data_IF_023678206229
#
_entry.id   IF_023678206229
#
_cell.length_a   1.000
_cell.length_b   1.000
_cell.length_c   1.000
_cell.angle_alpha   90.00
_cell.angle_beta   90.00
_cell.angle_gamma   90.00
#
_symmetry.space_group_name_H-M   'P 1'
#
loop_
_entity.id
_entity.type
_entity.pdbx_description
1 polymer ?
#
# COMPACT_ATOMS: atom_id res chain seq x y z
N UNK A 1 -30.20 -22.05 -7.56
CA UNK A 1 -29.53 -21.85 -6.70
C UNK A 1 -28.20 -21.92 -6.64
N UNK A 2 -27.35 -22.53 -7.67
CA UNK A 2 -25.90 -22.28 -8.21
C UNK A 2 -25.49 -21.15 -8.63
N UNK A 3 -26.72 -20.72 -9.68
CA UNK A 3 -26.76 -19.34 -10.45
C UNK A 3 -26.89 -18.11 -9.64
N UNK A 4 -27.23 -18.34 -8.12
CA UNK A 4 -27.69 -16.91 -7.37
C UNK A 4 -26.67 -16.89 -6.23
N UNK A 5 -25.53 -18.04 -6.04
CA UNK A 5 -24.54 -18.19 -5.43
C UNK A 5 -23.05 -17.94 -6.48
N UNK A 6 -23.18 -17.56 -7.69
CA UNK A 6 -22.20 -17.69 -8.32
C UNK A 6 -22.36 -16.02 -8.50
N UNK A 7 -23.16 -15.25 -8.57
CA UNK A 7 -23.69 -14.14 -9.02
C UNK A 7 -23.46 -13.37 -7.70
N UNK A 8 -23.51 -13.92 -6.27
CA UNK A 8 -23.54 -13.16 -5.49
C UNK A 8 -21.75 -13.22 -5.18
N UNK A 9 -20.96 -13.73 -5.28
CA UNK A 9 -19.52 -14.25 -5.48
C UNK A 9 -19.30 -13.43 -6.33
N UNK A 10 -19.44 -13.54 -7.55
CA UNK A 10 -19.00 -12.37 -8.39
C UNK A 10 -19.74 -10.82 -8.44
N UNK A 11 -20.59 -10.24 -7.30
CA UNK A 11 -20.60 -9.30 -6.92
C UNK A 11 -19.46 -9.02 -5.68
N UNK A 12 -19.41 -9.72 -4.62
CA UNK A 12 -18.20 -9.79 -3.83
C UNK A 12 -16.64 -9.98 -4.29
N UNK A 13 -16.59 -10.18 -5.88
CA UNK A 13 -15.17 -10.21 -6.22
C UNK A 13 -14.71 -8.56 -7.41
N UNK A 14 -15.82 -8.16 -7.29
CA UNK A 14 -16.08 -6.85 -8.34
C UNK A 14 -15.77 -5.77 -6.95
N UNK A 15 -16.41 -5.77 -6.13
CA UNK A 15 -16.58 -4.69 -5.13
C UNK A 15 -15.20 -4.73 -4.10
N UNK A 16 -13.79 -5.73 -4.55
CA UNK A 16 -12.65 -6.01 -4.05
C UNK A 16 -11.80 -5.79 -4.52
N UNK A 17 -12.20 -6.02 -6.02
CA UNK A 17 -11.17 -5.13 -6.94
C UNK A 17 -11.50 -3.69 -7.56
N UNK A 18 -12.49 -3.40 -6.72
CA UNK A 18 -12.54 -1.73 -6.85
C UNK A 18 -12.25 -0.94 -6.44
N UNK A 19 -11.93 -1.74 -4.83
CA UNK A 19 -10.95 -0.99 -3.71
C UNK A 19 -9.32 -1.22 -4.10
N UNK A 20 -9.02 -2.00 -4.65
CA UNK A 20 -7.78 -2.59 -4.94
C UNK A 20 -7.35 -1.83 -6.14
N UNK A 21 -8.14 -1.59 -7.50
CA UNK A 21 -7.73 -1.17 -8.76
C UNK A 21 -6.50 0.50 -8.49
N UNK A 22 -7.49 1.43 -7.58
CA UNK A 22 -6.76 1.97 -8.03
C UNK A 22 -4.82 2.19 -7.06
N UNK A 23 -4.79 1.39 -6.15
CA UNK A 23 -3.84 1.05 -5.31
C UNK A 23 -2.56 0.19 -6.02
N UNK A 24 -3.59 -0.74 -7.11
CA UNK A 24 -2.33 -1.63 -7.81
C UNK A 24 -2.14 -1.23 -8.95
N UNK A 25 -2.78 -0.24 -9.86
CA UNK A 25 -2.46 0.01 -11.45
C UNK A 25 -1.81 1.56 -11.23
N UNK A 26 -2.49 2.51 -10.71
CA UNK A 26 -1.50 4.11 -10.74
C UNK A 26 -0.03 3.77 -10.51
N UNK A 27 0.05 3.64 -8.99
CA UNK A 27 1.66 4.22 -8.41
C UNK A 27 2.63 3.02 -9.90
N UNK A 28 2.15 1.63 -10.19
CA UNK A 28 2.87 1.14 -11.61
C UNK A 28 2.90 1.63 -12.67
N UNK A 29 2.35 2.78 -13.13
CA UNK A 29 2.59 3.16 -14.23
C UNK A 29 3.83 4.07 -14.64
N UNK A 30 4.47 3.18 -15.87
CA UNK A 30 5.80 3.93 -16.03
C UNK A 30 6.05 4.92 -15.46
N UNK A 31 5.74 5.74 -16.46
CA UNK A 31 5.60 7.83 -15.83
C UNK A 31 5.74 7.83 -14.52
N UNK A 32 5.41 7.06 -13.67
CA UNK A 32 5.02 7.22 -11.96
C UNK A 32 6.88 6.60 -11.16
N UNK A 33 7.21 5.51 -11.87
CA UNK A 33 8.95 4.88 -11.89
C UNK A 33 9.58 5.26 -12.15
N UNK A 34 10.06 5.98 -13.15
CA UNK A 34 11.42 6.11 -13.46
C UNK A 34 12.41 6.64 -12.40
N UNK A 35 12.34 7.72 -11.27
CA UNK A 35 12.97 7.42 -10.50
C UNK A 35 13.49 6.92 -9.61
N UNK A 36 12.75 5.56 -9.53
CA UNK A 36 12.74 4.29 -8.80
C UNK A 36 13.41 2.99 -9.19
N UNK A 37 14.14 2.51 -8.56
CA UNK A 37 14.87 1.35 -8.89
C UNK A 37 13.28 0.40 -8.66
N UNK A 38 13.85 -0.91 -9.37
CA UNK A 38 13.01 -2.13 -9.74
C UNK A 38 12.92 -2.90 -8.05
N UNK A 39 11.58 -3.39 -7.29
CA UNK A 39 11.92 -4.36 -6.20
C UNK A 39 12.81 -5.19 -6.20
N UNK A 40 13.63 -5.45 -5.50
CA UNK A 40 13.83 -5.62 -4.35
C UNK A 40 15.13 -4.57 -3.72
N UNK A 41 15.37 -3.55 -4.87
CA UNK A 41 16.69 -3.09 -4.68
C UNK A 41 16.27 -1.88 -3.42
N UNK A 42 17.17 -1.45 -2.92
CA UNK A 42 16.80 -0.32 -1.99
C UNK A 42 17.11 0.83 -2.26
N UNK A 43 16.34 1.79 -1.96
CA UNK A 43 15.93 3.06 -2.48
C UNK A 43 16.70 4.00 -1.52
N UNK A 44 17.04 5.63 -1.97
CA UNK A 44 17.96 6.48 -1.37
C UNK A 44 16.90 7.23 -0.53
N UNK A 45 16.88 7.60 0.34
CA UNK A 45 15.77 8.45 1.13
C UNK A 45 15.98 10.08 1.05
N UNK A 46 15.46 10.26 0.11
CA UNK A 46 15.19 11.73 -1.16
C UNK A 46 13.62 12.46 -0.67
N UNK A 47 13.84 13.50 -0.82
CA UNK A 47 12.44 14.10 -1.38
C UNK A 47 11.56 13.48 -2.33
N UNK A 48 11.60 12.49 -2.87
CA UNK A 48 10.88 11.88 -4.09
C UNK A 48 10.67 10.68 -2.92
N UNK A 49 11.17 10.33 -2.61
CA UNK A 49 10.80 8.80 -1.74
C UNK A 49 9.62 9.50 -0.61
N UNK A 50 9.96 10.32 -0.09
CA UNK A 50 8.62 11.11 0.77
C UNK A 50 7.54 11.16 0.15
N UNK A 51 7.59 12.23 -0.67
CA UNK A 51 6.42 12.44 -1.74
C UNK A 51 5.72 11.41 -2.19
N UNK A 52 6.69 10.03 -2.57
CA UNK A 52 6.30 8.40 -3.04
C UNK A 52 5.37 8.02 -1.77
N UNK A 53 5.88 8.13 -0.51
CA UNK A 53 4.93 7.63 0.96
C UNK A 53 3.70 8.30 0.31
N UNK A 54 3.65 9.67 0.94
CA UNK A 54 2.67 10.39 0.47
C UNK A 54 1.09 10.04 -0.59
N UNK A 55 2.05 9.75 -1.73
CA UNK A 55 1.18 9.50 -2.85
C UNK A 55 0.59 8.34 -2.57
N UNK A 56 1.48 6.84 -2.22
CA UNK A 56 0.70 5.68 -1.94
C UNK A 56 -0.62 5.68 -0.60
N UNK A 57 -0.20 6.75 0.11
CA UNK A 57 -1.27 7.19 0.96
C UNK A 57 -2.62 7.74 0.76
N UNK A 58 -2.17 8.33 -0.28
CA UNK A 58 -3.63 9.19 -1.23
C UNK A 58 -3.88 8.17 -2.06
N UNK A 59 -3.48 7.01 -2.81
CA UNK A 59 -3.71 6.22 -3.53
C UNK A 59 -4.74 5.14 -2.98
N UNK A 60 -4.22 4.61 -1.52
CA UNK A 60 -5.31 3.98 -0.63
C UNK A 60 -6.38 4.73 -0.18
N UNK A 61 -6.51 5.85 0.38
CA UNK A 61 -7.88 6.68 0.19
C UNK A 61 -8.93 7.50 -1.18
N UNK A 62 -8.46 7.25 -2.37
CA UNK A 62 -8.36 6.66 -3.31
C UNK A 62 -9.48 5.74 -3.36
N UNK A 63 -8.61 4.56 -3.25
CA UNK A 63 -9.54 3.06 -2.99
C UNK A 63 -10.39 3.27 -2.35
N UNK A 64 -10.77 3.82 -1.44
CA UNK A 64 -11.63 3.48 -0.33
C UNK A 64 -12.49 4.86 -1.12
N UNK A 65 -12.37 5.90 -2.04
CA UNK A 65 -13.58 6.63 -2.57
C UNK A 65 -14.18 5.31 -3.69
N UNK A 66 -13.27 5.12 -4.59
CA UNK A 66 -13.59 4.33 -5.09
C UNK A 66 -14.62 2.83 -5.16
N UNK A 67 -14.54 2.42 -3.37
CA UNK A 67 -15.74 1.68 -3.04
C UNK A 67 -17.05 2.21 -2.60
N UNK A 68 -17.33 3.64 -2.96
CA UNK A 68 -19.05 4.27 -3.17
C UNK A 68 -19.69 3.62 -4.40
N UNK A 69 -18.55 3.25 -5.64
CA UNK A 69 -19.38 3.11 -7.12
C UNK A 69 -20.25 1.94 -6.64
N UNK A 70 -19.34 0.41 -6.44
CA UNK A 70 -20.09 -0.86 -6.01
C UNK A 70 -20.94 -0.78 -5.09
N UNK A 71 -20.88 0.43 -4.00
CA UNK A 71 -21.74 0.53 -3.18
C UNK A 71 -23.22 1.14 -3.48
N UNK A 72 -22.96 2.11 -4.22
CA UNK A 72 -24.47 2.21 -5.26
C UNK A 72 -24.47 1.94 -6.16
N UNK A 73 -24.11 1.15 -7.17
CA UNK A 73 -24.37 0.11 -7.94
C UNK A 73 -24.73 -1.30 -7.34
N UNK A 74 -24.28 -1.69 -6.41
CA UNK A 74 -25.12 -2.64 -4.99
C UNK A 74 -26.15 -2.02 -5.01
N UNK A 75 -26.54 -1.28 -4.37
CA UNK A 75 -28.16 -1.18 -4.01
C UNK A 75 -28.96 -0.78 -5.00
N UNK A 76 -28.60 0.04 -5.75
CA UNK A 76 -29.18 0.26 -7.69
C UNK A 76 -29.88 -1.16 -7.80
N UNK A 77 -28.83 -2.19 -8.08
CA UNK A 77 -28.85 -3.43 -8.42
C UNK A 77 -29.80 -4.50 -7.75
N UNK A 78 -29.98 -4.38 -6.36
CA UNK A 78 -30.96 -4.77 -5.57
C UNK A 78 -32.27 -4.47 -5.83
N UNK A 79 -32.50 -2.99 -6.11
CA UNK A 79 -33.28 -2.55 -6.29
C UNK A 79 -34.49 -2.71 -7.67
N UNK A 80 -33.22 -2.57 -8.36
CA UNK A 80 -34.03 -2.90 -9.97
C UNK A 80 -33.23 -4.40 -11.02
N UNK A 81 -32.37 -5.39 -10.44
CA UNK A 81 -31.41 -5.95 -11.43
C UNK A 81 -31.71 -7.28 -10.48
N UNK A 82 -30.54 -8.09 -10.63
CA UNK A 82 -30.32 -9.10 -9.74
C UNK A 82 -30.26 -9.36 -8.43
N UNK A 83 -30.81 -9.12 -7.64
CA UNK A 83 -30.55 -9.44 -6.45
C UNK A 83 -29.51 -9.75 -5.83
N UNK A 84 -28.96 -11.24 -5.61
CA UNK A 84 -28.14 -12.14 -5.08
C UNK A 84 -26.81 -11.10 -6.15
N UNK A 85 -26.06 -10.33 -7.01
CA UNK A 85 -25.21 -9.79 -7.75
C UNK A 85 -25.41 -8.37 -6.67
N UNK A 86 -26.10 -7.53 -6.56
CA UNK A 86 -26.54 -6.70 -5.60
C UNK A 86 -26.29 -6.91 -4.13
N UNK A 87 -26.63 -7.39 -3.57
CA UNK A 87 -26.21 -8.05 -2.04
C UNK A 87 -24.79 -8.32 -1.72
N UNK A 88 -23.95 -9.21 -3.10
CA UNK A 88 -23.00 -9.29 -3.20
C UNK A 88 -21.69 -8.11 -2.98
N UNK A 89 -22.28 -7.16 -4.11
CA UNK A 89 -21.63 -5.65 -3.97
C UNK A 89 -21.86 -4.97 -2.89
N UNK A 90 -22.85 -4.60 -2.37
CA UNK A 90 -23.59 -4.09 -1.00
C UNK A 90 -22.76 -4.57 0.12
N UNK A 91 -22.71 -5.75 0.57
CA UNK A 91 -22.63 -6.17 1.74
C UNK A 91 -20.78 -5.95 1.48
N UNK A 92 -19.81 -6.36 0.70
CA UNK A 92 -18.71 -6.39 0.80
C UNK A 92 -18.16 -5.34 0.59
N UNK A 93 -18.31 -4.17 -0.21
CA UNK A 93 -18.30 -2.81 -0.21
C UNK A 93 -18.31 -1.76 1.31
N UNK A 94 -19.85 -2.26 1.51
CA UNK A 94 -20.08 -1.34 2.95
C UNK A 94 -18.89 -2.44 4.12
N UNK A 95 -19.12 -3.45 4.19
CA UNK A 95 -17.96 -4.00 4.90
C UNK A 95 -16.33 -3.36 5.05
N UNK A 96 -16.13 -3.59 3.65
CA UNK A 96 -14.66 -3.03 2.89
C UNK A 96 -14.23 -1.11 3.80
N UNK A 97 -15.45 -0.63 3.43
CA UNK A 97 -15.40 1.14 4.42
C UNK A 97 -15.30 0.95 5.45
N UNK A 98 -16.57 0.12 6.35
CA UNK A 98 -16.30 0.68 7.97
C UNK A 98 -15.04 -0.56 8.62
N UNK A 99 -14.90 -1.39 8.00
CA UNK A 99 -13.14 -2.22 8.40
C UNK A 99 -12.04 -1.16 7.92
N UNK A 100 -12.07 -0.62 6.98
CA UNK A 100 -10.77 0.70 6.84
C UNK A 100 -11.27 2.13 7.75
N UNK A 101 -12.16 2.04 7.66
CA UNK A 101 -12.19 3.01 8.57
C UNK A 101 -12.24 3.16 10.19
N UNK A 102 -12.55 1.78 10.59
CA UNK A 102 -12.43 1.80 12.02
C UNK A 102 -10.68 1.36 12.00
N UNK A 103 -10.08 0.63 11.05
CA UNK A 103 -8.37 -0.08 11.38
C UNK A 103 -7.62 1.30 11.75
N UNK A 104 -7.44 1.96 11.65
CA UNK A 104 -6.73 3.29 12.19
C UNK A 104 -6.97 3.50 13.65
N UNK A 105 -8.36 3.08 14.47
CA UNK A 105 -8.97 2.68 15.49
C UNK A 105 -8.43 2.16 16.37
N UNK A 106 -8.13 1.15 15.82
CA UNK A 106 -6.94 -0.36 16.41
C UNK A 106 -5.81 -0.14 16.22
N UNK A 107 -5.12 0.59 15.47
CA UNK A 107 -3.59 0.67 15.57
C UNK A 107 -3.44 -0.17 13.82
N UNK A 108 -4.08 -0.70 13.38
CA UNK A 108 -3.53 -1.41 12.15
C UNK A 108 -3.95 -0.76 10.67
N UNK A 109 -3.91 0.74 10.56
CA UNK A 109 -4.04 1.02 9.73
C UNK A 109 -3.01 0.83 8.47
N UNK A 110 -3.38 1.97 7.25
CA UNK A 110 -2.53 1.74 6.12
C UNK A 110 -0.75 1.97 6.72
N UNK A 111 -0.39 1.08 5.59
CA UNK A 111 1.21 1.00 6.19
C UNK A 111 1.93 2.73 5.71
N UNK A 112 1.29 3.10 4.88
CA UNK A 112 2.37 4.51 4.67
C UNK A 112 1.26 5.60 5.06
N UNK A 113 2.01 5.76 6.49
CA UNK A 113 1.37 6.94 7.48
C UNK A 113 2.37 8.50 6.71
N UNK A 114 1.46 9.51 7.58
CA UNK A 114 2.35 10.75 7.66
C UNK A 114 3.53 10.67 8.83
N UNK A 115 2.99 9.68 9.84
CA UNK A 115 4.32 9.46 10.91
C UNK A 115 5.76 9.15 10.53
N UNK A 116 5.57 7.95 9.51
CA UNK A 116 6.07 7.30 8.38
C UNK A 116 7.20 8.36 7.63
N UNK A 117 6.33 9.25 7.22
CA UNK A 117 7.03 10.29 6.53
C UNK A 117 7.94 11.32 6.92
N UNK A 118 7.08 11.97 8.13
CA UNK A 118 8.05 12.26 9.18
C UNK A 118 9.55 11.42 9.63
N UNK A 119 9.30 10.61 10.05
CA UNK A 119 10.34 9.79 10.35
C UNK A 119 11.52 9.43 9.76
N UNK A 120 11.13 9.40 7.79
CA UNK A 120 12.04 9.42 7.09
C UNK A 120 12.61 10.52 6.88
N UNK A 121 11.74 12.00 7.02
CA UNK A 121 12.08 13.09 7.27
C UNK A 121 13.63 13.93 8.28
N UNK A 122 13.36 12.69 9.58
CA UNK A 122 14.50 13.25 10.83
C UNK A 122 15.67 12.46 10.43
N UNK A 123 15.54 11.47 9.33
CA UNK A 123 16.54 10.70 9.71
C UNK A 123 17.43 11.31 8.09
N UNK A 124 17.08 12.09 7.30
CA UNK A 124 17.47 12.48 6.05
C UNK A 124 17.73 14.10 7.02
N UNK A 125 17.52 14.81 7.68
CA UNK A 125 17.83 15.83 8.59
C UNK A 125 18.76 15.48 9.46
N UNK A 126 18.95 14.19 10.10
CA UNK A 126 20.01 13.92 10.80
C UNK A 126 21.35 13.79 9.86
N UNK A 127 21.06 13.01 8.49
CA UNK A 127 22.32 12.67 7.71
C UNK A 127 23.10 14.50 7.27
N UNK A 128 21.86 15.19 6.94
CA UNK A 128 22.22 16.34 6.40
C UNK A 128 22.96 17.34 8.14
N UNK A 129 22.92 17.05 9.34
CA UNK A 129 23.53 17.49 10.30
C UNK A 129 24.80 17.20 10.92
N UNK A 130 25.38 18.05 11.77
CA UNK A 130 26.28 17.76 12.30
C UNK A 130 26.64 16.34 13.35
N UNK A 131 24.99 15.18 13.45
CA UNK A 131 24.89 14.34 13.84
C UNK A 131 25.10 13.36 13.16
N UNK A 132 25.68 13.80 12.05
CA UNK A 132 25.69 12.49 10.85
C UNK A 132 26.41 11.20 11.36
N UNK A 133 25.91 10.85 10.62
CA UNK A 133 26.65 9.15 11.09
C UNK A 133 27.76 8.75 10.16
N UNK A 134 28.49 9.37 9.51
CA UNK A 134 29.78 9.78 8.62
C UNK A 134 29.97 10.77 7.93
N UNK A 135 31.69 10.30 6.96
CA UNK A 135 31.48 12.33 6.72
C UNK A 135 30.68 12.34 5.30
N UNK A 136 30.29 11.11 4.80
CA UNK A 136 29.38 11.34 3.68
C UNK A 136 28.18 10.76 3.77
N UNK A 137 27.45 11.12 4.24
CA UNK A 137 26.04 10.18 5.08
C UNK A 137 25.34 9.57 3.70
N UNK A 138 24.41 8.82 3.51
CA UNK A 138 24.11 8.55 2.32
C UNK A 138 22.90 7.09 3.03
N UNK A 139 21.84 8.02 3.25
CA UNK A 139 20.81 6.54 3.82
C UNK A 139 19.88 6.43 2.86
N UNK A 140 20.03 4.59 2.71
CA UNK A 140 18.97 3.85 1.70
C UNK A 140 18.11 2.69 2.73
N UNK A 141 16.51 3.16 1.78
CA UNK A 141 16.08 2.11 2.62
C UNK A 141 16.11 0.98 1.88
N UNK A 142 16.56 -0.28 2.73
CA UNK A 142 16.41 -1.72 2.37
C UNK A 142 15.07 -2.32 2.58
N UNK A 143 14.81 -3.46 2.48
CA UNK A 143 13.37 -3.94 2.77
C UNK A 143 13.18 -4.38 4.22
N UNK A 144 14.10 -4.28 5.07
CA UNK A 144 13.95 -4.35 6.68
C UNK A 144 14.38 -2.96 7.48
N UNK A 145 15.43 -2.19 6.98
CA UNK A 145 15.69 -0.93 7.66
C UNK A 145 15.84 -0.14 6.48
N UNK A 146 15.98 1.31 7.54
CA UNK A 146 17.09 2.43 6.56
C UNK A 146 18.13 2.27 7.31
N UNK A 147 19.67 2.11 6.43
CA UNK A 147 20.61 2.07 6.51
C UNK A 147 21.41 3.19 6.11
N UNK A 148 22.39 3.71 6.67
CA UNK A 148 23.59 4.31 5.62
C UNK A 148 24.13 3.52 4.37
N UNK A 149 24.26 3.60 3.55
CA UNK A 149 25.07 2.61 2.50
C UNK A 149 26.68 2.82 2.69
N UNK A 150 27.26 3.61 3.06
CA UNK A 150 28.66 3.93 3.76
C UNK A 150 28.76 3.22 5.11
N UNK A 151 28.40 3.42 6.11
CA UNK A 151 28.95 3.00 7.74
C UNK A 151 27.90 1.52 8.26
N UNK A 152 27.09 1.21 7.10
CA UNK A 152 26.25 0.88 7.56
C UNK A 152 25.44 0.19 8.75
N UNK A 153 25.54 1.57 8.98
CA UNK A 153 24.57 2.40 10.88
C UNK A 153 22.94 1.67 10.02
N UNK A 154 22.39 1.38 11.29
CA UNK A 154 21.07 1.44 11.18
C UNK A 154 20.46 2.61 11.75
N UNK A 155 19.92 3.55 10.69
CA UNK A 155 19.30 5.10 11.35
C UNK A 155 17.66 4.79 11.63
N UNK A 156 17.19 3.70 10.84
CA UNK A 156 15.80 3.70 11.35
C UNK A 156 15.64 2.52 11.05
N UNK A 157 14.60 1.54 12.13
CA UNK A 157 14.51 0.36 12.07
C UNK A 157 12.91 0.26 12.14
N UNK A 158 12.46 0.44 10.88
CA UNK A 158 11.05 0.04 10.25
C UNK A 158 11.32 -0.10 8.96
N UNK A 159 10.59 -1.43 8.06
CA UNK A 159 10.62 -2.50 6.89
C UNK A 159 9.81 -1.68 6.40
N UNK A 160 10.39 -1.48 5.12
CA UNK A 160 9.68 -0.60 4.04
C UNK A 160 8.82 -1.50 3.46
N UNK A 161 7.32 -0.75 3.56
CA UNK A 161 6.08 -1.13 2.81
C UNK A 161 6.27 -0.47 1.07
N UNK A 162 5.51 -1.47 0.57
CA UNK A 162 5.28 -1.85 -1.06
C UNK A 162 5.10 0.00 -1.45
N UNK A 163 6.19 0.40 -2.41
CA UNK A 163 6.27 1.76 -2.97
C UNK A 163 5.17 1.94 -4.19
N UNK A 164 4.87 1.03 -4.38
CA UNK A 164 4.17 0.99 -6.06
C UNK A 164 5.05 0.55 -7.38
N UNK A 165 6.22 -0.11 -6.65
CA UNK A 165 7.43 -0.12 -7.71
C UNK A 165 7.72 -0.91 -8.62
N UNK A 166 8.31 -1.33 -9.75
CA UNK A 166 8.12 -2.43 -10.68
C UNK A 166 8.81 -3.78 -9.88
N UNK A 167 8.46 -5.07 -10.12
CA UNK A 167 8.72 -6.17 -9.24
C UNK A 167 9.52 -6.77 -9.86
N UNK A 168 10.57 -6.97 -9.62
CA UNK A 168 11.91 -7.98 -10.34
C UNK A 168 10.88 -9.71 -10.29
N UNK A 169 10.27 -10.00 -9.32
CA UNK A 169 9.18 -11.12 -8.87
C UNK A 169 8.41 -11.80 -10.35
N UNK A 170 8.55 -10.80 -11.08
CA UNK A 170 7.44 -10.93 -12.56
C UNK A 170 6.07 -10.22 -12.11
N UNK A 171 4.96 -10.11 -12.87
CA UNK A 171 4.07 -9.57 -13.08
C UNK A 171 2.83 -10.13 -12.11
N UNK A 172 2.56 -11.34 -12.47
CA UNK A 172 1.22 -12.29 -11.78
C UNK A 172 1.83 -12.41 -10.74
N UNK A 173 2.86 -12.81 -10.39
CA UNK A 173 3.43 -13.40 -8.65
C UNK A 173 3.31 -11.98 -7.92
N UNK A 174 3.93 -11.30 -8.46
CA UNK A 174 4.29 -9.77 -7.80
C UNK A 174 2.46 -9.43 -6.91
N UNK A 175 1.88 -9.54 -8.60
CA UNK A 175 0.02 -8.89 -8.64
C UNK A 175 -0.34 -9.60 -6.95
N UNK A 176 -0.27 -10.87 -7.48
CA UNK A 176 -1.20 -12.02 -6.63
C UNK A 176 -0.78 -11.71 -4.84
N UNK A 177 0.87 -11.34 -4.99
CA UNK A 177 1.02 -11.39 -3.23
C UNK A 177 0.97 -9.53 -2.46
N UNK A 178 0.83 -9.24 -3.71
CA UNK A 178 -0.11 -7.36 -2.83
C UNK A 178 -0.92 -8.12 -2.16
N UNK A 179 -2.14 -8.51 -3.63
CA UNK A 179 -3.72 -8.31 -2.91
C UNK A 179 -4.04 -9.19 -1.86
N UNK A 180 -2.75 -10.22 -1.17
CA UNK A 180 -2.60 -11.08 -0.47
C UNK A 180 -2.38 -9.96 1.20
N UNK A 181 -1.34 -9.42 0.83
CA UNK A 181 -0.17 -8.84 1.83
C UNK A 181 -1.10 -7.25 1.97
N UNK A 182 -1.26 -6.70 1.02
CA UNK A 182 -2.32 -5.18 1.15
C UNK A 182 -1.20 -4.01 0.90
N UNK A 183 0.03 -4.48 0.40
CA UNK A 183 0.81 -3.59 0.37
C UNK A 183 2.01 -3.52 1.92
N UNK A 184 1.67 -4.04 3.05
CA UNK A 184 2.48 -4.23 4.46
C UNK A 184 4.12 -5.04 4.30
N UNK A 185 4.60 -4.62 4.56
CA UNK A 185 5.85 -5.50 4.42
C UNK A 185 6.30 -6.76 4.66
N UNK A 186 6.38 -7.96 4.29
CA UNK A 186 6.27 -9.27 4.69
C UNK A 186 7.53 -9.97 5.78
N UNK A 187 8.07 -8.77 6.47
CA UNK A 187 9.63 -9.03 6.95
C UNK A 187 9.00 -8.75 8.35
N UNK A 188 8.18 -9.42 9.15
CA UNK A 188 8.38 -8.89 10.82
C UNK A 188 9.62 -8.75 11.67
N UNK A 189 9.65 -7.58 12.35
CA UNK A 189 10.47 -6.93 12.89
C UNK A 189 10.85 -8.08 14.01
N UNK A 190 10.77 -9.07 13.72
CA UNK A 190 11.05 -10.07 15.09
C UNK A 190 11.73 -11.26 14.83
N UNK A 191 12.55 -11.08 14.17
CA UNK A 191 14.01 -12.28 14.19
C UNK A 191 14.86 -11.67 14.92
N UNK A 192 15.31 -10.68 15.77
CA UNK A 192 16.23 -10.45 16.70
C UNK A 192 16.00 -9.95 18.03
N UNK A 193 14.86 -11.05 18.79
CA UNK A 193 15.81 -11.03 20.06
C UNK A 193 16.48 -12.20 20.59
#
# INVERSE_FOLDING_TARGET
MWFEVFSFFVGVFFSHAAFRIPFLLFPRMKSWNEQFTSHPEPVNVDGELLLRVLHMRNFYYLGLFFTFIPLIFGWLTIQYGNAPLGFGLWLSSGWLLISNISSPLAGEGPPWTKTLAMKLQLVRNEAESDKSCCQFPAPVWEVTAVRCAICRKILLNEPRPDLGRPRSDGKIKGLFLLILSGGRPLVSLNEEE
#
